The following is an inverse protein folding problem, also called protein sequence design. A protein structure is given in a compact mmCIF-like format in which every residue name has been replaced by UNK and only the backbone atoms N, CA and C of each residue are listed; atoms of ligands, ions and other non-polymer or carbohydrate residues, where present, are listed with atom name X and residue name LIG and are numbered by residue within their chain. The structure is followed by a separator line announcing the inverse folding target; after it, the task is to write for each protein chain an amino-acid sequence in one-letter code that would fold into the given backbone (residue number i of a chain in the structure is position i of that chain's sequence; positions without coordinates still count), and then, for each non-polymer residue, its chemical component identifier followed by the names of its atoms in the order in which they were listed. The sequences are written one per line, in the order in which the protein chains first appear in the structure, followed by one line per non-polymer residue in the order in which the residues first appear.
data_IF_280333558598
#
_entry.id   IF_280333558598
#
_cell.length_a   1.000
_cell.length_b   1.000
_cell.length_c   1.000
_cell.angle_alpha   90.00
_cell.angle_beta   90.00
_cell.angle_gamma   90.00
#
_symmetry.space_group_name_H-M   'P 1'
#
loop_
_entity.id
_entity.type
_entity.pdbx_description
1 polymer ?
#
# COMPACT_ATOMS: atom_id res chain seq x y z
N UNK A 1 4.73 -9.50 33.16
CA UNK A 1 4.03 -8.74 32.98
C UNK A 1 4.41 -7.99 31.06
N UNK A 2 3.61 -9.31 30.46
CA UNK A 2 3.76 -8.85 28.78
C UNK A 2 2.91 -7.48 28.73
N UNK A 3 3.44 -6.34 28.34
CA UNK A 3 2.19 -5.26 27.21
C UNK A 3 1.84 -5.79 26.06
N UNK A 4 0.61 -5.55 26.43
CA UNK A 4 -0.46 -5.99 25.52
C UNK A 4 -0.32 -5.01 24.11
N UNK A 5 -0.50 -5.63 22.71
CA UNK A 5 -0.37 -4.52 21.61
C UNK A 5 -1.93 -4.18 21.85
N UNK A 6 -2.17 -3.02 22.01
CA UNK A 6 -3.06 -1.58 22.04
C UNK A 6 -3.45 -2.18 19.97
N UNK A 7 -5.10 -2.26 20.09
CA UNK A 7 -5.94 -2.26 19.19
C UNK A 7 -5.76 -0.62 18.72
N UNK A 8 -4.39 -0.63 17.81
CA UNK A 8 -4.45 0.96 17.19
C UNK A 8 -5.32 0.79 16.00
N UNK A 9 -6.78 1.17 16.21
CA UNK A 9 -8.01 1.51 15.39
C UNK A 9 -7.67 2.93 14.76
N UNK A 10 -6.40 2.85 13.85
CA UNK A 10 -5.91 4.03 12.85
C UNK A 10 -5.82 3.73 11.63
N UNK A 11 -6.48 4.09 10.39
CA UNK A 11 -6.47 3.38 9.13
C UNK A 11 -4.10 3.36 8.94
N UNK A 12 -3.52 2.93 9.80
CA UNK A 12 -2.18 3.27 10.04
C UNK A 12 -2.09 3.11 8.81
N UNK A 13 -1.09 4.07 8.14
CA UNK A 13 -1.08 4.18 6.52
C UNK A 13 -0.10 3.18 6.06
N UNK A 14 -0.92 2.36 5.49
CA UNK A 14 -0.18 0.79 5.51
C UNK A 14 1.38 0.92 4.56
N UNK A 15 2.02 0.01 5.25
CA UNK A 15 3.98 0.33 5.40
C UNK A 15 4.26 0.24 4.16
N UNK A 16 4.66 1.41 3.57
CA UNK A 16 5.26 1.48 2.31
C UNK A 16 7.00 1.34 2.77
N UNK A 17 7.64 -0.06 2.58
CA UNK A 17 9.05 -0.28 2.57
C UNK A 17 9.68 0.21 0.86
N UNK A 18 10.62 1.27 1.15
CA UNK A 18 11.38 1.08 -0.06
C UNK A 18 13.03 0.82 0.66
N UNK A 19 13.76 -0.31 -0.57
CA UNK A 19 15.09 -0.97 -0.02
C UNK A 19 15.79 -0.15 -1.38
N UNK A 20 16.96 0.13 -0.97
CA UNK A 20 17.91 0.65 -1.87
C UNK A 20 19.25 -0.50 -2.49
N UNK A 21 18.78 -1.17 -3.18
CA UNK A 21 19.40 -2.65 -3.85
C UNK A 21 20.33 -1.75 -4.87
N UNK A 22 20.66 -0.45 -5.14
CA UNK A 22 21.79 0.56 -5.73
C UNK A 22 21.70 1.68 -6.19
N UNK A 23 23.09 2.59 -6.46
CA UNK A 23 22.44 3.72 -7.10
C UNK A 23 21.63 4.33 -8.06
N UNK A 24 21.26 3.39 -8.58
CA UNK A 24 19.63 4.02 -9.18
C UNK A 24 18.33 2.70 -9.48
N UNK A 25 18.76 1.72 -7.96
CA UNK A 25 18.14 0.45 -7.90
C UNK A 25 17.26 0.51 -5.97
N UNK A 26 15.79 0.62 -6.61
CA UNK A 26 15.33 0.51 -5.39
C UNK A 26 13.81 -0.02 -5.43
N UNK A 27 13.77 -1.43 -4.37
CA UNK A 27 12.82 -2.32 -4.46
C UNK A 27 11.92 -1.56 -3.77
N UNK A 28 10.64 -1.76 -3.97
CA UNK A 28 9.14 -1.32 -2.90
C UNK A 28 8.54 -2.85 -2.69
N UNK A 29 8.29 -2.47 -1.72
CA UNK A 29 7.59 -3.67 -1.06
C UNK A 29 6.11 -2.98 -0.38
N UNK A 30 4.65 -3.09 -0.44
CA UNK A 30 3.88 -2.28 0.37
C UNK A 30 2.84 -3.37 0.90
N UNK A 31 3.28 -3.20 2.25
CA UNK A 31 2.05 -4.44 3.22
C UNK A 31 0.69 -3.17 3.38
N UNK A 32 -0.23 -4.48 2.86
CA UNK A 32 -1.82 -4.05 2.49
C UNK A 32 -2.16 -5.17 3.89
N UNK A 33 -2.85 -4.71 4.31
CA UNK A 33 -3.83 -5.84 5.71
C UNK A 33 -3.54 -6.98 5.73
N UNK A 34 -2.03 -6.66 6.13
CA UNK A 34 -1.19 -7.54 6.67
C UNK A 34 -0.51 -8.75 5.58
N UNK A 35 -1.11 -8.53 4.34
CA UNK A 35 -0.44 -9.14 3.00
C UNK A 35 0.73 -8.22 2.32
N UNK A 36 2.27 -8.75 2.04
CA UNK A 36 2.93 -8.11 1.68
C UNK A 36 3.16 -8.16 -0.01
N UNK A 37 3.11 -7.17 -1.00
CA UNK A 37 2.95 -6.91 -1.91
C UNK A 37 4.47 -6.47 -2.46
N UNK A 38 5.60 -7.37 -3.16
CA UNK A 38 5.91 -7.28 -4.27
C UNK A 38 5.88 -6.12 -5.81
N UNK A 39 6.15 -4.78 -5.43
CA UNK A 39 6.15 -4.38 -6.72
C UNK A 39 7.40 -3.67 -7.55
N UNK A 40 8.36 -4.68 -7.25
CA UNK A 40 9.18 -4.79 -7.79
C UNK A 40 10.57 -3.69 -8.02
N UNK A 41 11.73 -3.19 -9.01
CA UNK A 41 12.18 -2.49 -8.37
C UNK A 41 12.33 -1.36 -9.10
N UNK A 42 12.87 0.17 -8.83
CA UNK A 42 12.43 1.32 -9.30
C UNK A 42 13.70 1.78 -9.77
N UNK A 43 14.20 3.08 -10.68
CA UNK A 43 14.94 3.94 -10.67
C UNK A 43 15.50 4.88 -9.85
N UNK A 44 14.18 5.64 -8.67
CA UNK A 44 14.48 6.56 -7.79
C UNK A 44 13.66 6.14 -6.84
N UNK A 45 14.03 6.77 -4.90
CA UNK A 45 13.06 6.19 -4.33
C UNK A 45 12.05 6.87 -4.41
N UNK A 46 11.76 8.18 -5.27
CA UNK A 46 10.39 9.21 -5.64
C UNK A 46 9.47 8.46 -6.63
N UNK A 47 9.74 7.51 -7.47
CA UNK A 47 9.03 6.95 -8.07
C UNK A 47 8.62 5.70 -7.22
N UNK A 48 9.47 4.94 -6.48
CA UNK A 48 8.96 3.97 -5.68
C UNK A 48 7.87 4.42 -4.65
N UNK A 49 7.93 5.14 -3.84
CA UNK A 49 6.80 6.09 -3.31
C UNK A 49 5.87 6.31 -3.25
N UNK A 50 5.59 7.25 -4.86
CA UNK A 50 4.47 7.50 -5.89
C UNK A 50 3.95 6.19 -6.44
N UNK A 51 4.89 4.95 -6.81
CA UNK A 51 3.94 3.89 -7.09
C UNK A 51 3.09 3.14 -5.85
N UNK A 52 4.19 3.32 -4.90
CA UNK A 52 3.48 2.52 -3.60
C UNK A 52 2.25 3.40 -2.78
N UNK A 53 2.30 4.72 -3.51
CA UNK A 53 0.94 5.23 -2.66
C UNK A 53 -0.28 4.75 -3.67
N UNK A 54 -0.08 5.10 -4.72
CA UNK A 54 -0.94 4.47 -5.77
C UNK A 54 -1.48 2.85 -6.22
N UNK A 55 -0.57 2.32 -5.66
CA UNK A 55 -0.82 0.94 -5.16
C UNK A 55 -1.86 0.96 -4.05
N UNK A 56 -1.20 1.70 -2.63
CA UNK A 56 -2.53 1.38 -1.78
C UNK A 56 -3.57 2.20 -1.80
N UNK A 57 -4.20 3.56 -3.15
CA UNK A 57 -5.37 4.03 -3.50
C UNK A 57 -6.28 3.15 -3.96
N UNK A 58 -5.16 2.28 -5.11
CA UNK A 58 -6.09 1.20 -5.75
C UNK A 58 -6.88 0.51 -4.88
N UNK A 59 -5.90 -0.44 -3.72
CA UNK A 59 -6.13 -1.70 -3.21
C UNK A 59 -7.63 -0.97 -2.16
N UNK A 60 -7.07 0.06 -1.26
CA UNK A 60 -8.08 0.81 -0.84
C UNK A 60 -9.65 0.69 -1.81
N UNK A 61 -8.91 1.29 -2.72
CA UNK A 61 -10.27 1.21 -3.68
C UNK A 61 -10.92 0.13 -4.04
N UNK A 62 -10.20 -0.67 -4.43
CA UNK A 62 -10.67 -2.39 -4.98
C UNK A 62 -11.46 -2.92 -3.15
N UNK A 63 -10.96 -2.60 -1.78
CA UNK A 63 -11.50 -3.28 -0.44
C UNK A 63 -12.75 -2.65 -0.45
N UNK A 64 -12.35 -1.14 -0.71
CA UNK A 64 -14.29 -0.56 -1.10
C UNK A 64 -15.17 -1.02 -2.43
N UNK A 65 -14.79 -0.43 -3.49
CA UNK A 65 -15.15 -1.01 -4.35
C UNK A 65 -15.94 -2.61 -4.46
N UNK A 66 -15.19 -3.41 -3.68
CA UNK A 66 -15.76 -4.88 -3.28
C UNK A 66 -17.60 -5.02 -3.24
N UNK A 67 -17.51 -3.64 -1.62
CA UNK A 67 -19.02 -3.43 -1.09
C UNK A 67 -19.69 -2.75 -1.79
N UNK A 68 -18.94 -1.94 -2.58
CA UNK A 68 -19.58 -1.08 -3.65
C UNK A 68 -19.65 -1.21 -4.87
N UNK A 69 -20.48 -2.48 -5.40
CA UNK A 69 -21.57 -1.84 -6.75
C UNK A 69 -22.09 -0.49 -6.54
N UNK A 70 -21.64 0.69 -7.20
CA UNK A 70 -22.48 1.82 -7.45
C UNK A 70 -22.83 1.83 -8.89
N UNK A 71 -23.44 0.99 -8.99
CA UNK A 71 -24.25 1.11 -10.56
C UNK A 71 -24.35 2.59 -11.31
N UNK A 72 -23.34 2.74 -12.30
CA UNK A 72 -23.58 3.49 -13.30
C UNK A 72 -24.87 3.09 -14.21
N UNK A 73 -25.93 4.21 -13.98
CA UNK A 73 -27.24 3.82 -15.26
C UNK A 73 -27.95 4.59 -14.37
N UNK A 74 -28.15 5.66 -14.49
CA UNK A 74 -29.35 6.79 -14.37
C UNK A 74 -29.39 7.43 -15.71
N UNK A 75 -30.40 6.55 -16.18
CA UNK A 75 -31.30 7.49 -17.76
C UNK A 75 -32.63 6.89 -17.44
#
# INVERSE_FOLDING_TARGET
MKPAPSPASSPAPAPIVVDEAGPQSFTLTVTFEGQRFDCGSYISRAAAMQAGRLFLQRKEGEAASGRTKRKPGKK
#
